data_IF_312172077671
#
_entry.id   IF_312172077671
#
_cell.length_a   1.000
_cell.length_b   1.000
_cell.length_c   1.000
_cell.angle_alpha   90.00
_cell.angle_beta   90.00
_cell.angle_gamma   90.00
#
_symmetry.space_group_name_H-M   'P 1'
#
loop_
_entity.id
_entity.type
_entity.pdbx_description
1 polymer ?
#
# COMPACT_ATOMS: atom_id res chain seq x y z
N UNK A 1 -13.58 -10.07 9.70
CA UNK A 1 -14.00 -10.30 8.09
C UNK A 1 -14.99 -8.37 7.95
N UNK A 2 -15.09 -8.01 9.57
CA UNK A 2 -16.43 -7.34 9.56
C UNK A 2 -16.08 -5.65 8.64
N UNK A 3 -14.73 -5.69 8.11
CA UNK A 3 -14.42 -4.03 8.06
C UNK A 3 -13.89 -4.50 6.93
N UNK A 4 -13.50 -5.32 5.97
CA UNK A 4 -13.03 -5.31 4.67
C UNK A 4 -14.48 -5.71 3.87
N UNK A 5 -15.32 -5.88 4.26
CA UNK A 5 -16.55 -6.46 3.58
C UNK A 5 -17.52 -5.19 2.88
N UNK A 6 -17.36 -3.89 3.30
CA UNK A 6 -18.46 -3.12 2.71
C UNK A 6 -17.72 -2.22 1.87
N UNK A 7 -16.49 -2.47 1.57
CA UNK A 7 -15.20 -1.53 0.67
C UNK A 7 -14.90 -2.37 -0.77
N UNK A 8 -15.09 -3.77 -0.60
CA UNK A 8 -15.35 -4.43 -2.02
C UNK A 8 -16.48 -4.61 -2.40
N UNK A 9 -17.25 -4.83 -1.98
CA UNK A 9 -18.78 -4.96 -2.82
C UNK A 9 -19.34 -3.98 -2.59
N UNK A 10 -18.86 -2.99 -2.22
CA UNK A 10 -19.78 -1.33 -2.46
C UNK A 10 -21.17 -1.40 -2.19
N UNK A 11 -21.77 -2.79 -1.60
CA UNK A 11 -23.28 -2.69 -0.78
C UNK A 11 -23.09 -3.05 0.71
N UNK A 12 -23.80 -2.53 1.39
CA UNK A 12 -24.25 -3.04 2.86
C UNK A 12 -24.25 -4.68 3.42
N UNK A 13 -23.67 -4.86 4.47
CA UNK A 13 -23.13 -6.40 4.93
C UNK A 13 -24.65 -6.87 5.23
N UNK A 14 -25.16 -7.97 4.98
CA UNK A 14 -26.49 -9.13 5.32
C UNK A 14 -26.82 -8.52 7.13
N UNK A 15 -28.42 -8.17 6.83
CA UNK A 15 -28.53 -7.53 8.08
C UNK A 15 -28.93 -8.43 9.42
N UNK A 16 -29.14 -9.48 9.22
CA UNK A 16 -29.20 -10.74 10.40
C UNK A 16 -27.97 -10.90 10.36
N UNK A 17 -27.52 -11.40 11.79
CA UNK A 17 -26.54 -13.00 11.89
C UNK A 17 -26.53 -14.15 11.24
N UNK A 18 -27.78 -14.54 10.66
CA UNK A 18 -28.00 -15.56 10.18
C UNK A 18 -27.83 -15.48 8.47
N UNK A 19 -28.14 -14.30 8.18
CA UNK A 19 -27.42 -14.03 6.51
C UNK A 19 -26.74 -13.71 6.80
N UNK A 20 -25.78 -13.08 7.58
CA UNK A 20 -24.47 -12.89 7.66
C UNK A 20 -23.58 -14.19 7.77
N UNK A 21 -23.95 -15.02 8.62
CA UNK A 21 -23.38 -16.06 8.91
C UNK A 21 -22.90 -17.36 7.71
N UNK A 22 -24.56 -17.17 6.65
CA UNK A 22 -24.73 -17.93 5.64
C UNK A 22 -23.74 -17.46 4.25
N UNK A 23 -23.45 -16.31 4.72
CA UNK A 23 -23.27 -15.49 3.86
C UNK A 23 -21.18 -15.79 3.80
N UNK A 24 -21.05 -15.65 4.98
CA UNK A 24 -19.78 -16.03 5.17
C UNK A 24 -19.39 -17.25 5.12
N UNK A 25 -20.40 -18.41 5.46
CA UNK A 25 -19.84 -19.54 4.96
C UNK A 25 -20.06 -19.89 3.63
N UNK A 26 -20.97 -19.20 2.56
CA UNK A 26 -20.58 -19.93 1.64
C UNK A 26 -19.27 -18.92 0.47
N UNK A 27 -18.70 -17.65 0.92
CA UNK A 27 -18.04 -16.95 0.24
C UNK A 27 -16.83 -17.95 0.86
N UNK A 28 -16.37 -18.49 2.28
CA UNK A 28 -15.19 -19.03 1.98
C UNK A 28 -15.00 -20.29 1.87
N UNK A 29 -16.46 -21.28 1.75
CA UNK A 29 -16.53 -22.64 1.15
C UNK A 29 -15.99 -22.60 -0.65
N UNK A 30 -16.57 -21.75 -1.24
CA UNK A 30 -16.42 -21.05 -2.74
C UNK A 30 -15.07 -20.63 -3.17
N UNK A 31 -14.39 -19.92 -2.15
CA UNK A 31 -12.68 -19.61 -1.97
C UNK A 31 -12.30 -20.66 -2.07
N UNK A 32 -12.31 -21.99 -0.65
CA UNK A 32 -12.00 -22.79 -0.27
C UNK A 32 -11.13 -23.96 -1.63
N UNK A 33 -12.85 -24.19 -2.74
CA UNK A 33 -12.85 -25.19 -3.56
C UNK A 33 -12.44 -24.42 -4.74
N UNK A 34 -11.94 -23.23 -5.06
CA UNK A 34 -11.37 -22.68 -6.11
C UNK A 34 -9.88 -22.70 -5.66
N UNK A 35 -10.05 -22.26 -4.81
CA UNK A 35 -8.39 -22.96 -4.21
C UNK A 35 -7.80 -24.29 -4.23
N UNK A 36 -8.42 -24.92 -3.93
CA UNK A 36 -8.68 -26.82 -4.13
C UNK A 36 -7.82 -26.74 -5.79
N UNK A 37 -9.34 -26.14 -6.38
CA UNK A 37 -9.41 -26.74 -8.32
C UNK A 37 -8.08 -26.34 -8.78
N UNK A 38 -7.47 -24.96 -8.53
CA UNK A 38 -6.17 -24.42 -8.95
C UNK A 38 -5.05 -25.53 -8.34
N UNK A 39 -4.57 -25.64 -7.11
CA UNK A 39 -3.94 -26.41 -6.90
C UNK A 39 -4.19 -28.01 -7.74
N UNK A 40 -5.07 -28.51 -7.68
CA UNK A 40 -5.32 -29.87 -7.94
C UNK A 40 -4.96 -29.96 -9.55
N UNK A 41 -4.95 -28.94 -10.60
CA UNK A 41 -4.92 -28.42 -11.54
C UNK A 41 -3.08 -28.56 -11.61
N UNK A 42 -2.88 -28.03 -11.27
CA UNK A 42 -1.38 -27.11 -11.42
C UNK A 42 -0.43 -28.40 -11.08
N UNK A 43 -0.56 -29.64 -9.79
CA UNK A 43 -0.08 -30.48 -9.59
C UNK A 43 -0.30 -31.74 -10.54
N UNK A 44 -1.35 -31.62 -10.66
CA UNK A 44 -1.88 -33.12 -11.95
C UNK A 44 -1.41 -32.50 -13.06
N UNK A 45 -0.95 -31.16 -13.88
CA UNK A 45 -0.12 -31.09 -15.18
C UNK A 45 1.23 -31.19 -14.42
N UNK A 46 2.39 -30.96 -13.78
CA UNK A 46 2.98 -31.29 -12.77
C UNK A 46 3.65 -32.76 -12.83
N UNK A 47 3.06 -33.26 -12.31
CA UNK A 47 2.48 -34.95 -12.92
C UNK A 47 2.89 -35.32 -13.63
N UNK A 48 2.42 -34.90 -15.11
CA UNK A 48 2.01 -35.12 -16.62
C UNK A 48 3.07 -35.41 -17.16
N UNK A 49 3.67 -34.03 -16.56
CA UNK A 49 5.11 -33.37 -17.22
C UNK A 49 6.45 -34.63 -16.58
N UNK A 50 5.85 -35.12 -15.85
CA UNK A 50 6.94 -36.43 -14.69
C UNK A 50 8.03 -35.75 -13.99
N UNK A 51 7.24 -34.32 -13.79
CA UNK A 51 8.15 -33.42 -12.11
C UNK A 51 7.49 -33.77 -11.39
N UNK A 52 8.46 -33.18 -9.82
CA UNK A 52 7.97 -33.81 -8.53
C UNK A 52 7.66 -32.99 -8.14
N UNK A 53 7.92 -31.47 -8.21
CA UNK A 53 7.91 -30.50 -7.74
C UNK A 53 7.20 -29.26 -8.59
N UNK A 54 6.01 -28.36 -8.00
CA UNK A 54 5.46 -26.90 -8.33
C UNK A 54 6.23 -26.15 -8.64
N UNK A 55 6.58 -25.79 -9.35
CA UNK A 55 7.77 -24.26 -9.42
C UNK A 55 6.41 -23.02 -9.83
N UNK A 56 6.89 -21.81 -9.60
CA UNK A 56 6.41 -20.71 -9.67
C UNK A 56 5.55 -20.49 -11.38
N UNK A 57 6.46 -20.75 -12.35
CA UNK A 57 5.78 -20.69 -13.55
C UNK A 57 4.84 -21.86 -13.96
N UNK A 58 4.90 -22.69 -13.30
CA UNK A 58 3.30 -23.44 -13.71
C UNK A 58 2.17 -23.02 -13.12
N UNK A 59 2.81 -22.21 -11.60
CA UNK A 59 1.10 -21.62 -11.01
C UNK A 59 0.78 -20.30 -11.96
N UNK A 60 2.17 -19.96 -12.04
CA UNK A 60 1.80 -18.38 -13.24
C UNK A 60 1.17 -18.87 -15.16
N UNK A 61 1.83 -20.10 -15.12
CA UNK A 61 0.57 -20.97 -16.40
C UNK A 61 -0.47 -20.66 -16.52
N UNK A 62 -1.33 -21.49 -15.38
CA UNK A 62 -2.27 -22.17 -14.94
C UNK A 62 -3.13 -20.28 -14.05
N UNK A 63 -2.80 -19.54 -13.64
CA UNK A 63 -3.39 -17.94 -13.58
C UNK A 63 -3.70 -17.39 -14.75
N UNK A 64 -2.52 -17.33 -15.70
CA UNK A 64 -2.74 -16.72 -17.45
C UNK A 64 -4.27 -17.33 -17.81
N UNK A 65 -4.68 -18.64 -17.82
CA UNK A 65 -5.77 -18.83 -18.53
C UNK A 65 -7.14 -18.78 -17.09
N UNK A 66 -7.08 -19.09 -16.22
CA UNK A 66 -8.11 -19.18 -14.86
C UNK A 66 -8.65 -17.70 -14.40
N UNK A 67 -7.87 -16.93 -14.24
CA UNK A 67 -7.84 -15.44 -13.50
C UNK A 67 -6.82 -14.54 -14.60
N UNK A 68 -7.12 -14.41 -15.78
CA UNK A 68 -6.29 -13.54 -16.52
C UNK A 68 -6.02 -12.21 -15.91
N UNK A 69 -5.03 -11.74 -15.82
CA UNK A 69 -4.79 -9.95 -14.86
C UNK A 69 -3.25 -9.48 -15.84
N UNK A 70 -4.20 -7.75 -15.83
CA UNK A 70 -2.31 -7.12 -15.80
C UNK A 70 -2.87 -6.01 -14.94
N UNK A 71 -1.69 -5.18 -14.35
CA UNK A 71 -1.30 -4.68 -13.20
C UNK A 71 -1.36 -3.45 -14.00
N UNK A 72 -2.01 -2.09 -13.86
CA UNK A 72 -1.40 -0.62 -14.19
C UNK A 72 0.10 0.39 -14.23
N UNK A 73 -0.22 1.75 -14.23
CA UNK A 73 0.94 2.47 -13.58
C UNK A 73 0.92 2.78 -12.05
N UNK A 74 -0.74 2.44 -11.64
CA UNK A 74 -0.66 2.76 -10.47
C UNK A 74 -1.00 1.16 -9.72
N UNK A 75 -0.67 0.43 -9.75
CA UNK A 75 -0.92 -1.15 -9.33
C UNK A 75 -1.67 -1.72 -9.21
N UNK A 76 -3.19 -1.17 -9.45
CA UNK A 76 -4.25 -1.77 -9.67
C UNK A 76 -4.42 -2.95 -10.87
N UNK A 77 -5.01 -4.17 -10.10
CA UNK A 77 -5.33 -4.92 -11.15
C UNK A 77 -6.17 -5.10 -12.03
N UNK A 78 -6.24 -4.95 -13.34
CA UNK A 78 -7.45 -5.27 -14.82
C UNK A 78 -7.32 -6.74 -14.50
N UNK A 79 -8.47 -7.52 -14.12
CA UNK A 79 -8.91 -8.76 -14.02
C UNK A 79 -9.71 -8.65 -15.82
N UNK A 80 -9.05 -10.11 -16.46
CA UNK A 80 -9.77 -10.40 -18.13
C UNK A 80 -9.22 -9.55 -19.01
N UNK A 81 -8.09 -8.64 -18.85
CA UNK A 81 -7.48 -7.94 -19.72
C UNK A 81 -7.83 -8.44 -21.47
N UNK A 82 -8.43 -9.55 -21.71
CA UNK A 82 -8.52 -9.93 -22.89
C UNK A 82 -9.68 -9.49 -23.24
N UNK A 83 -10.88 -9.40 -22.64
CA UNK A 83 -11.98 -8.49 -23.30
C UNK A 83 -12.07 -7.14 -23.43
N UNK A 84 -13.41 -6.65 -24.03
CA UNK A 84 -13.51 -5.34 -24.54
C UNK A 84 -13.54 -4.43 -22.36
N UNK A 85 -13.38 -3.14 -22.74
CA UNK A 85 -13.13 -2.48 -21.81
C UNK A 85 -14.56 -2.54 -20.73
N UNK A 86 -15.49 -2.56 -21.21
CA UNK A 86 -16.77 -2.91 -20.75
C UNK A 86 -16.82 -3.93 -19.56
N UNK A 87 -16.55 -4.91 -20.54
CA UNK A 87 -16.35 -6.11 -19.41
C UNK A 87 -15.19 -6.52 -18.67
N UNK A 88 -14.12 -5.58 -18.51
CA UNK A 88 -13.08 -5.59 -17.32
C UNK A 88 -13.23 -5.03 -16.06
N UNK A 89 -12.52 -5.75 -15.47
CA UNK A 89 -12.91 -5.69 -13.71
C UNK A 89 -11.50 -5.03 -13.31
N UNK A 90 -11.70 -3.76 -12.80
CA UNK A 90 -10.59 -2.86 -12.18
C UNK A 90 -10.73 -3.02 -10.91
N UNK A 91 -9.52 -3.91 -10.57
CA UNK A 91 -9.31 -3.66 -8.51
C UNK A 91 -8.29 -2.78 -8.19
N UNK A 92 -8.45 -1.87 -7.32
CA UNK A 92 -8.11 -0.65 -6.74
C UNK A 92 -6.50 -1.39 -5.95
N UNK A 93 -5.37 -1.03 -6.58
CA UNK A 93 -4.33 -1.96 -5.17
C UNK A 93 -4.36 -2.16 -3.79
N UNK A 94 -4.56 -0.90 -2.91
CA UNK A 94 -5.39 -0.70 -1.63
C UNK A 94 -6.34 -2.03 -1.33
N UNK A 95 -7.11 -1.99 -2.33
CA UNK A 95 -8.47 -2.99 -2.00
C UNK A 95 -7.48 -4.69 -1.78
N UNK A 96 -7.03 -5.06 -2.51
CA UNK A 96 -6.12 -6.33 -2.55
C UNK A 96 -4.97 -6.28 -0.99
N UNK A 97 -4.34 -5.29 -1.62
CA UNK A 97 -3.32 -5.02 0.11
C UNK A 97 -4.28 -5.21 1.17
N UNK A 98 -5.50 -4.52 1.06
CA UNK A 98 -6.43 -4.92 2.49
C UNK A 98 -6.94 -5.83 2.63
N UNK A 99 -6.92 -7.02 1.65
CA UNK A 99 -7.79 -8.34 2.24
C UNK A 99 -5.82 -9.06 2.15
N UNK A 100 -4.63 -9.14 1.57
CA UNK A 100 -3.69 -9.22 1.61
C UNK A 100 -2.95 -9.36 3.24
N UNK A 101 -3.13 -7.92 4.06
CA UNK A 101 -2.99 -7.50 5.24
C UNK A 101 -3.62 -8.48 6.22
N UNK A 102 -5.19 -8.76 5.65
CA UNK A 102 -5.70 -9.61 6.80
C UNK A 102 -4.88 -11.04 6.89
N UNK A 103 -4.27 -11.61 5.93
CA UNK A 103 -3.85 -12.94 6.56
C UNK A 103 -4.67 -13.91 6.06
N UNK A 104 -5.86 -13.80 5.80
CA UNK A 104 -6.97 -14.82 5.03
C UNK A 104 -6.54 -15.74 4.29
N UNK A 105 -6.60 -15.03 3.46
CA UNK A 105 -5.99 -15.55 2.18
C UNK A 105 -4.91 -17.12 2.47
N UNK A 106 -3.60 -17.09 3.20
CA UNK A 106 -3.23 -18.44 3.90
C UNK A 106 -3.96 -18.90 4.57
N UNK A 107 -5.51 -18.76 5.36
CA UNK A 107 -6.01 -19.37 5.67
C UNK A 107 -6.88 -20.63 4.94
N UNK A 108 -7.30 -19.93 3.89
CA UNK A 108 -8.32 -20.37 2.48
C UNK A 108 -7.20 -21.74 1.71
N UNK A 109 -5.81 -21.53 1.88
CA UNK A 109 -4.88 -22.16 1.02
C UNK A 109 -4.30 -23.54 2.32
N UNK A 110 -4.43 -23.07 3.44
CA UNK A 110 -4.77 -24.10 4.58
C UNK A 110 -5.83 -25.28 4.64
N UNK A 111 -7.11 -24.53 4.53
CA UNK A 111 -8.10 -25.22 3.99
C UNK A 111 -8.28 -25.99 3.08
N UNK A 112 -7.84 -25.53 2.20
CA UNK A 112 -7.88 -26.20 0.70
C UNK A 112 -7.09 -27.63 1.17
N UNK A 113 -5.75 -27.45 1.57
CA UNK A 113 -5.05 -28.25 1.84
C UNK A 113 -5.22 -29.56 2.81
N UNK A 114 -6.16 -29.30 3.81
CA UNK A 114 -7.35 -30.16 4.62
C UNK A 114 -8.40 -30.65 3.81
N UNK A 115 -8.82 -29.84 2.71
CA UNK A 115 -9.94 -30.90 2.16
C UNK A 115 -9.18 -31.29 1.18
N UNK A 116 -7.80 -31.41 -0.05
CA UNK A 116 -7.08 -32.13 -0.62
C UNK A 116 -6.95 -33.37 0.13
N UNK A 117 -6.26 -33.20 1.82
CA UNK A 117 -5.61 -34.50 2.48
C UNK A 117 -4.89 -35.17 1.60
N UNK A 118 -5.01 -36.76 1.56
CA UNK A 118 -4.09 -37.48 0.72
C UNK A 118 -4.51 -37.12 -0.41
N UNK A 119 -4.64 -36.46 -1.19
CA UNK A 119 -4.92 -36.34 -2.47
C UNK A 119 -3.21 -34.39 -3.11
N UNK A 120 -2.83 -33.93 -2.03
CA UNK A 120 -1.81 -32.91 -2.45
C UNK A 120 -0.78 -34.33 -2.93
N UNK A 121 -0.51 -34.43 -3.73
CA UNK A 121 0.47 -35.14 -4.55
C UNK A 121 1.99 -34.46 -4.22
N UNK A 122 1.98 -33.55 -4.47
CA UNK A 122 3.61 -32.39 -4.94
C UNK A 122 3.58 -31.53 -3.97
N UNK A 123 5.01 -31.39 -3.55
CA UNK A 123 5.35 -29.78 -3.01
C UNK A 123 4.77 -29.21 -3.86
N UNK A 124 4.93 -27.75 -3.17
CA UNK A 124 5.13 -26.33 -3.67
C UNK A 124 6.26 -25.75 -3.22
N UNK A 125 6.55 -25.21 -4.23
CA UNK A 125 7.98 -24.40 -3.61
C UNK A 125 7.44 -23.03 -2.80
N UNK A 126 8.26 -22.85 -2.14
CA UNK A 126 7.79 -21.06 -1.37
C UNK A 126 7.47 -20.03 -2.22
N UNK A 127 7.88 -19.71 -3.73
CA UNK A 127 6.97 -18.72 -4.79
C UNK A 127 6.34 -19.33 -5.76
N UNK A 128 6.14 -20.78 -5.50
CA UNK A 128 4.87 -21.42 -5.97
C UNK A 128 3.48 -20.73 -5.15
N UNK A 129 3.94 -20.82 -3.58
CA UNK A 129 3.09 -20.72 -2.90
C UNK A 129 2.83 -19.53 -2.33
N UNK A 130 3.69 -18.84 -2.69
CA UNK A 130 3.29 -17.13 -2.73
C UNK A 130 2.14 -16.38 -3.82
N UNK A 131 2.68 -16.75 -4.74
CA UNK A 131 1.81 -16.66 -5.94
C UNK A 131 0.29 -17.36 -6.09
N UNK A 132 0.78 -18.23 -5.30
CA UNK A 132 -1.16 -18.94 -5.03
C UNK A 132 -1.42 -18.11 -4.20
N UNK A 133 -1.02 -18.06 -2.91
CA UNK A 133 -1.50 -17.17 -1.94
C UNK A 133 -1.94 -15.36 -2.45
N UNK A 134 -1.13 -15.26 -3.50
CA UNK A 134 -1.80 -13.89 -3.76
C UNK A 134 -2.88 -14.25 -4.43
N UNK A 135 -3.03 -14.96 -5.16
CA UNK A 135 -4.20 -15.23 -6.19
C UNK A 135 -5.41 -15.70 -5.64
N UNK A 136 -5.20 -16.20 -4.45
CA UNK A 136 -6.69 -16.33 -3.16
C UNK A 136 -7.26 -15.13 -2.92
N UNK A 137 -5.89 -14.13 -2.86
CA UNK A 137 -6.51 -12.64 -2.31
C UNK A 137 -7.80 -11.54 -3.94
N UNK A 138 -6.41 -12.02 -4.48
CA UNK A 138 -7.23 -11.43 -6.20
C UNK A 138 -8.57 -12.18 -5.83
N UNK A 139 -8.53 -13.28 -5.94
CA UNK A 139 -10.07 -14.11 -6.33
C UNK A 139 -10.97 -13.97 -5.38
N UNK A 140 -10.84 -13.45 -4.41
CA UNK A 140 -11.41 -12.94 -2.96
C UNK A 140 -11.86 -11.37 -3.03
N UNK A 141 -11.18 -10.71 -3.40
CA UNK A 141 -11.89 -9.50 -3.78
C UNK A 141 -12.84 -9.33 -5.23
N UNK A 142 -12.20 -10.35 -6.27
CA UNK A 142 -12.91 -9.88 -7.47
C UNK A 142 -14.22 -10.68 -7.05
N UNK A 143 -14.90 -11.52 -6.17
CA UNK A 143 -15.58 -12.37 -6.11
C UNK A 143 -16.67 -11.19 -4.86
N UNK A 144 -15.98 -10.60 -4.11
CA UNK A 144 -16.99 -9.72 -3.21
C UNK A 144 -17.36 -8.42 -4.90
N UNK A 145 -16.36 -8.15 -5.76
CA UNK A 145 -16.99 -7.21 -6.23
C UNK A 145 -17.89 -7.06 -7.64
N UNK A 146 -18.13 -8.53 -8.05
CA UNK A 146 -18.71 -9.26 -8.92
C UNK A 146 -20.04 -9.68 -8.18
N UNK A 147 -19.88 -9.65 -6.66
CA UNK A 147 -21.31 -10.05 -5.96
C UNK A 147 -22.02 -8.48 -5.55
N UNK A 148 -21.23 -7.24 -5.66
CA UNK A 148 -21.55 -6.08 -5.68
C UNK A 148 -22.28 -5.80 -6.94
N UNK A 149 -22.06 -6.04 -8.03
CA UNK A 149 -22.62 -5.64 -9.52
C UNK A 149 -24.19 -6.02 -9.51
N UNK A 150 -24.17 -7.16 -8.59
CA UNK A 150 -25.73 -7.63 -9.02
C UNK A 150 -26.44 -7.02 -8.08
N UNK A 151 -27.31 -6.22 -8.31
CA UNK A 151 -28.88 -5.33 -7.45
C UNK A 151 -28.85 -3.93 -8.02
N UNK A 152 -29.15 -3.24 -8.71
CA UNK A 152 -29.76 -2.20 -9.37
C UNK A 152 -30.74 -1.96 -8.03
N UNK A 153 -31.39 -3.07 -6.86
CA UNK A 153 -32.53 -2.94 -6.42
C UNK A 153 -32.39 -3.38 -5.03
N UNK A 154 -31.26 -4.04 -4.47
CA UNK A 154 -31.04 -4.90 -2.81
C UNK A 154 -29.70 -3.48 -2.53
N UNK A 155 -30.32 -3.33 -1.69
CA UNK A 155 -29.34 -2.24 -0.19
C UNK A 155 -28.20 -3.01 0.18
N UNK A 156 -28.24 -4.25 0.36
CA UNK A 156 -27.60 -5.22 1.65
C UNK A 156 -26.88 -6.68 0.17
N UNK A 157 -25.79 -7.48 0.49
CA UNK A 157 -25.55 -8.61 0.30
C UNK A 157 -26.25 -9.73 0.48
N UNK A 158 -26.45 -10.73 -0.22
CA UNK A 158 -27.09 -11.72 0.25
C UNK A 158 -26.43 -13.25 -0.55
N UNK A 159 -26.48 -14.63 0.35
CA UNK A 159 -25.81 -15.01 -0.43
C UNK A 159 -26.33 -15.90 -2.27
N UNK A 160 -26.94 -15.21 -2.30
CA UNK A 160 -27.20 -15.35 -4.12
C UNK A 160 -26.94 -14.31 -5.07
N UNK A 161 -25.85 -13.64 -4.43
CA UNK A 161 -25.31 -12.45 -5.17
C UNK A 161 -24.00 -13.27 -5.20
N UNK A 162 -23.27 -14.29 -4.23
CA UNK A 162 -21.97 -14.91 -4.29
C UNK A 162 -22.42 -16.10 -5.42
N UNK A 163 -23.31 -16.55 -5.54
CA UNK A 163 -23.62 -17.82 -7.09
C UNK A 163 -23.32 -17.19 -8.11
N UNK A 164 -24.37 -15.61 -8.26
CA UNK A 164 -23.85 -14.77 -9.15
C UNK A 164 -22.36 -14.81 -9.89
N UNK A 165 -21.54 -14.13 -8.32
CA UNK A 165 -20.23 -13.99 -8.79
C UNK A 165 -19.47 -15.05 -9.19
N UNK A 166 -19.74 -16.02 -9.00
CA UNK A 166 -19.03 -17.45 -9.46
C UNK A 166 -19.33 -17.90 -10.39
N UNK A 167 -20.82 -17.53 -10.90
CA UNK A 167 -21.20 -17.85 -12.39
C UNK A 167 -20.26 -16.92 -13.75
N UNK A 168 -20.31 -15.47 -13.03
CA UNK A 168 -20.01 -14.64 -13.84
C UNK A 168 -18.03 -14.72 -14.07
N UNK A 169 -17.61 -15.08 -12.81
CA UNK A 169 -16.02 -15.27 -12.88
C UNK A 169 -16.11 -16.26 -14.05
N UNK A 170 -16.42 -17.52 -14.06
CA UNK A 170 -16.45 -18.55 -14.73
C UNK A 170 -16.56 -17.97 -16.33
N UNK A 171 -17.60 -17.18 -16.44
CA UNK A 171 -17.99 -16.62 -17.63
C UNK A 171 -17.24 -15.79 -18.76
N UNK A 172 -16.87 -14.82 -17.89
CA UNK A 172 -15.44 -13.98 -17.99
C UNK A 172 -14.41 -14.47 -18.57
N UNK A 173 -14.07 -15.36 -17.54
CA UNK A 173 -12.64 -16.55 -17.79
C UNK A 173 -12.72 -16.83 -19.29
N UNK A 174 -14.00 -17.92 -19.95
CA UNK A 174 -14.35 -18.45 -20.39
C UNK A 174 -14.53 -17.82 -22.16
N UNK A 175 -15.42 -16.12 -21.91
CA UNK A 175 -15.08 -15.16 -23.07
C UNK A 175 -13.93 -14.81 -23.25
N UNK A 176 -13.07 -14.49 -22.24
CA UNK A 176 -11.64 -14.40 -22.69
C UNK A 176 -11.07 -14.97 -23.48
N UNK A 177 -11.01 -16.40 -23.38
CA UNK A 177 -10.26 -17.45 -23.36
C UNK A 177 -10.66 -18.39 -24.95
N UNK A 178 -11.92 -17.65 -25.08
CA UNK A 178 -12.70 -18.31 -26.59
C UNK A 178 -11.70 -16.68 -27.34
N UNK A 179 -10.87 -16.80 -27.41
CA UNK A 179 -10.63 -15.59 -28.54
C UNK A 179 -8.93 -16.05 -29.24
N UNK A 180 -7.82 -16.86 -28.77
CA UNK A 180 -6.39 -17.23 -29.23
C UNK A 180 -5.91 -17.14 -30.11
N UNK A 181 -7.10 -17.52 -31.34
CA UNK A 181 -6.47 -17.45 -32.45
C UNK A 181 -7.02 -16.44 -33.06
N UNK A 182 -6.30 -15.65 -33.87
CA UNK A 182 -6.20 -14.49 -34.58
C UNK A 182 -6.11 -13.26 -34.19
N UNK A 183 -4.53 -12.96 -34.22
CA UNK A 183 -4.69 -11.11 -34.49
C UNK A 183 -5.15 -10.64 -35.69
N UNK A 184 -5.91 -9.73 -35.61
CA UNK A 184 -5.53 -8.39 -36.60
C UNK A 184 -7.01 -7.40 -36.31
N UNK A 185 -6.43 -6.67 -35.89
CA UNK A 185 -7.46 -5.01 -36.38
C UNK A 185 -6.68 -3.97 -35.56
N UNK A 186 -5.71 -3.33 -36.24
CA UNK A 186 -5.45 -1.79 -35.54
C UNK A 186 -6.76 -0.73 -36.27
N UNK A 187 -6.82 -0.34 -34.95
CA UNK A 187 -8.12 1.01 -35.01
C UNK A 187 -7.29 2.11 -34.54
N UNK A 188 -7.27 3.29 -35.07
CA UNK A 188 -6.85 4.64 -34.44
C UNK A 188 -7.98 5.25 -33.55
N UNK A 189 -7.33 5.79 -32.40
CA UNK A 189 -8.65 6.28 -31.98
C UNK A 189 -9.25 7.27 -32.64
N UNK A 190 -10.60 7.99 -32.54
CA UNK A 190 -11.27 8.97 -32.73
C UNK A 190 -11.91 8.95 -31.58
N UNK A 191 -12.14 9.89 -31.28
CA UNK A 191 -12.46 10.40 -29.49
C UNK A 191 -14.07 11.22 -30.11
N UNK A 192 -14.84 10.48 -29.67
CA UNK A 192 -16.12 11.29 -29.81
C UNK A 192 -16.81 11.07 -28.28
N UNK A 193 -17.04 12.70 -27.74
CA UNK A 193 -16.99 12.83 -26.42
C UNK A 193 -18.80 12.39 -26.47
N UNK A 194 -19.26 11.29 -25.14
CA UNK A 194 -21.22 10.96 -24.81
C UNK A 194 -20.92 12.75 -24.52
N UNK A 195 -22.63 12.89 -24.70
CA UNK A 195 -23.62 13.69 -23.86
C UNK A 195 -23.23 13.84 -22.35
N UNK A 196 -23.43 15.16 -22.36
CA UNK A 196 -22.96 15.25 -20.60
C UNK A 196 -23.99 15.00 -19.57
N UNK A 197 -23.47 14.22 -18.77
CA UNK A 197 -24.37 14.01 -17.65
C UNK A 197 -24.42 15.23 -16.50
N UNK A 198 -25.49 15.51 -16.32
CA UNK A 198 -25.39 16.63 -15.17
C UNK A 198 -24.30 16.65 -14.43
N UNK A 199 -23.53 18.11 -14.17
CA UNK A 199 -22.87 18.20 -13.50
C UNK A 199 -22.55 17.11 -12.13
N UNK A 200 -21.92 16.16 -12.14
CA UNK A 200 -21.37 15.42 -10.84
C UNK A 200 -20.78 16.63 -10.43
N UNK A 201 -21.05 16.80 -8.98
CA UNK A 201 -20.69 17.42 -7.88
C UNK A 201 -19.03 17.70 -7.79
N UNK A 202 -18.07 18.09 -8.52
CA UNK A 202 -16.88 18.37 -8.64
C UNK A 202 -16.65 18.55 -6.74
N UNK A 203 -15.97 17.22 -6.42
CA UNK A 203 -15.70 17.59 -4.77
C UNK A 203 -14.55 17.86 -4.76
N UNK A 204 -13.63 17.31 -5.24
CA UNK A 204 -12.48 17.81 -5.44
C UNK A 204 -11.50 17.98 -6.75
N UNK A 205 -10.53 19.36 -6.56
CA UNK A 205 -9.80 19.98 -7.72
C UNK A 205 -8.63 19.88 -7.30
N UNK A 206 -7.64 19.14 -8.72
CA UNK A 206 -6.36 19.08 -8.72
C UNK A 206 -6.05 20.93 -8.18
N UNK A 207 -5.12 20.94 -7.49
CA UNK A 207 -4.69 22.81 -7.53
C UNK A 207 -3.21 22.74 -7.23
N UNK A 208 -2.50 21.43 -7.85
CA UNK A 208 -0.93 21.56 -7.60
C UNK A 208 -0.11 22.41 -8.54
N UNK A 209 -1.28 22.49 -9.32
CA UNK A 209 -0.03 23.85 -10.33
C UNK A 209 -0.17 25.17 -9.64
N UNK A 210 -1.26 25.27 -9.52
CA UNK A 210 -1.92 26.44 -9.40
C UNK A 210 -1.55 27.13 -7.48
N UNK A 211 -1.01 25.84 -6.74
CA UNK A 211 -0.94 26.34 -5.51
C UNK A 211 0.48 26.43 -5.06
N UNK A 212 0.94 25.98 -6.54
CA UNK A 212 2.97 26.58 -5.81
C UNK A 212 3.28 25.24 -5.30
N UNK A 213 2.99 24.56 -4.96
CA UNK A 213 3.71 23.02 -3.95
C UNK A 213 4.44 22.50 -5.26
N UNK A 214 5.63 22.40 -5.58
CA UNK A 214 6.59 21.57 -6.00
C UNK A 214 7.38 20.21 -5.29
N UNK A 215 7.10 20.01 -4.21
CA UNK A 215 7.44 18.68 -3.73
C UNK A 215 7.07 17.66 -4.25
N UNK A 216 7.95 16.72 -3.89
CA UNK A 216 7.60 14.82 -4.66
C UNK A 216 8.05 14.60 -3.07
N UNK A 217 6.92 13.91 -3.05
CA UNK A 217 7.08 12.68 -1.56
C UNK A 217 7.11 11.52 -2.03
N UNK A 218 8.53 10.82 -1.85
CA UNK A 218 9.28 9.54 -2.17
C UNK A 218 10.11 9.44 -0.89
N UNK A 219 10.57 7.79 -0.91
CA UNK A 219 11.45 6.86 -0.14
C UNK A 219 12.96 7.82 -0.49
N UNK A 220 13.94 7.80 0.30
CA UNK A 220 15.67 8.33 0.01
C UNK A 220 16.20 7.51 -1.14
N UNK A 221 17.37 7.63 -1.43
CA UNK A 221 18.11 6.85 -3.38
C UNK A 221 18.59 6.40 -1.63
N UNK A 222 19.20 6.54 -0.84
CA UNK A 222 20.22 5.70 -0.07
C UNK A 222 19.60 4.45 0.60
N UNK A 223 18.17 4.62 1.19
CA UNK A 223 17.41 3.41 1.20
C UNK A 223 17.61 2.30 0.14
N UNK A 224 17.65 3.07 -0.72
CA UNK A 224 17.13 2.12 -2.58
C UNK A 224 18.86 1.35 -2.02
N UNK A 225 19.91 2.42 -2.21
CA UNK A 225 20.99 1.38 -2.53
C UNK A 225 21.80 0.68 -1.36
N UNK A 226 21.32 0.81 -0.52
CA UNK A 226 21.72 -0.09 0.65
C UNK A 226 20.86 -1.11 1.20
N UNK A 227 19.81 -1.01 1.07
CA UNK A 227 19.00 -2.15 1.97
C UNK A 227 17.96 -2.92 0.69
N UNK A 228 17.31 -2.19 -0.16
CA UNK A 228 16.86 -2.64 -0.72
C UNK A 228 17.40 -3.98 -2.22
N UNK A 229 18.70 -4.24 -1.86
CA UNK A 229 19.62 -5.19 -2.05
C UNK A 229 19.58 -6.36 -1.91
N UNK A 230 20.09 -7.06 -2.87
CA UNK A 230 20.34 -9.03 -2.06
C UNK A 230 21.75 -8.43 -0.71
N UNK A 231 21.44 -9.11 0.60
CA UNK A 231 22.19 -9.03 1.38
C UNK A 231 23.37 -9.96 1.12
N UNK A 232 23.15 -10.74 0.76
CA UNK A 232 23.34 -12.60 -0.05
C UNK A 232 23.02 -12.79 -1.19
N UNK A 233 23.41 -13.31 -2.06
CA UNK A 233 23.05 -14.21 -3.61
C UNK A 233 24.01 -15.41 -3.70
N UNK A 234 23.76 -16.79 -3.37
CA UNK A 234 24.33 -17.78 -3.51
C UNK A 234 23.11 -18.03 -4.48
N UNK A 235 24.00 -19.43 -5.34
CA UNK A 235 23.37 -20.24 -6.51
C UNK A 235 21.90 -20.78 -6.35
N UNK A 236 21.35 -20.90 -4.59
CA UNK A 236 20.40 -21.71 -4.25
C UNK A 236 19.38 -20.53 -3.24
N UNK A 237 20.03 -19.52 -3.09
CA UNK A 237 19.89 -18.93 -1.66
C UNK A 237 20.27 -17.44 -1.76
N UNK A 238 18.83 -16.86 -1.67
CA UNK A 238 19.08 -14.80 -1.68
C UNK A 238 18.28 -14.61 -0.38
N UNK A 239 19.09 -13.79 0.31
CA UNK A 239 18.57 -13.27 1.77
C UNK A 239 18.48 -11.83 1.19
N UNK A 240 17.22 -11.59 1.03
CA UNK A 240 16.95 -10.14 0.88
C UNK A 240 16.31 -9.42 2.06
N UNK A 241 17.66 -8.16 2.48
CA UNK A 241 16.33 -7.30 3.52
C UNK A 241 15.38 -6.78 2.63
N UNK A 242 14.12 -6.85 2.65
CA UNK A 242 13.04 -5.61 2.32
C UNK A 242 12.96 -5.48 3.68
N UNK A 243 13.71 -4.00 4.16
CA UNK A 243 12.41 -3.41 5.37
C UNK A 243 11.09 -3.26 4.68
N UNK A 244 10.21 -3.35 5.68
CA UNK A 244 8.70 -2.90 5.62
C UNK A 244 9.05 -1.25 4.87
N UNK A 245 8.00 -1.49 3.97
CA UNK A 245 7.58 -0.19 3.28
C UNK A 245 7.15 0.65 4.15
N UNK A 246 8.35 1.54 5.45
CA UNK A 246 7.99 2.56 5.83
C UNK A 246 8.23 4.08 5.01
N UNK A 247 7.35 4.10 4.31
CA UNK A 247 7.73 5.40 3.41
C UNK A 247 7.34 6.52 3.67
N UNK A 248 7.10 6.98 5.38
CA UNK A 248 6.22 7.98 5.70
C UNK A 248 7.11 8.87 6.48
N UNK A 249 7.50 10.12 5.09
CA UNK A 249 7.82 11.25 5.74
C UNK A 249 6.83 12.26 5.60
N UNK A 250 6.12 12.57 7.72
CA UNK A 250 5.15 13.35 7.51
C UNK A 250 4.98 14.25 7.07
N UNK A 251 4.25 15.39 6.96
CA UNK A 251 3.14 16.49 6.54
C UNK A 251 3.06 16.97 7.93
N UNK A 252 3.79 18.32 7.98
CA UNK A 252 3.15 19.11 9.92
C UNK A 252 2.61 20.68 9.22
N UNK A 253 1.54 20.96 9.11
CA UNK A 253 1.18 22.25 9.07
C UNK A 253 1.60 23.13 10.67
N UNK A 254 1.79 24.71 10.52
CA UNK A 254 2.47 25.55 11.46
C UNK A 254 2.29 26.70 10.69
N UNK A 255 2.18 27.86 11.80
CA UNK A 255 2.65 29.16 12.03
C UNK A 255 3.75 29.78 12.14
N UNK A 256 4.75 29.15 11.36
CA UNK A 256 6.48 29.06 11.16
C UNK A 256 6.80 30.83 11.39
N UNK A 257 6.07 31.39 10.85
CA UNK A 257 6.65 32.65 10.61
C UNK A 257 5.98 34.13 11.35
N UNK A 258 4.72 33.39 12.00
CA UNK A 258 4.25 33.96 13.27
C UNK A 258 3.31 35.04 12.48
N UNK A 259 3.01 34.89 10.85
CA UNK A 259 2.38 36.19 10.41
C UNK A 259 0.69 35.61 10.41
N UNK A 260 0.21 34.50 11.19
CA UNK A 260 -1.34 34.35 11.75
C UNK A 260 -1.34 32.92 10.44
N UNK A 261 -1.29 32.74 9.74
CA UNK A 261 -1.56 31.54 8.62
C UNK A 261 -0.22 30.29 9.23
N UNK A 262 -1.60 29.10 8.16
CA UNK A 262 -0.75 27.99 8.53
C UNK A 262 0.29 27.95 7.27
N UNK A 263 1.51 27.59 7.21
CA UNK A 263 2.00 26.98 6.13
C UNK A 263 2.57 25.32 6.14
N UNK A 264 3.57 25.33 5.53
CA UNK A 264 3.46 23.47 5.36
C UNK A 264 5.00 22.86 5.39
N UNK A 265 5.19 22.01 6.35
CA UNK A 265 6.69 21.20 6.50
C UNK A 265 6.54 20.22 5.58
N UNK A 266 7.08 19.51 4.83
CA UNK A 266 7.00 18.56 3.96
C UNK A 266 8.04 17.50 3.90
N UNK A 267 8.17 16.50 4.40
CA UNK A 267 9.31 15.66 4.37
C UNK A 267 9.30 14.49 3.34
N UNK A 268 10.50 14.84 2.99
CA UNK A 268 10.60 13.67 1.72
C UNK A 268 12.16 13.06 2.06
N UNK A 269 12.01 11.61 1.20
CA UNK A 269 13.40 11.23 0.69
C UNK A 269 14.33 11.94 -0.08
N UNK A 270 13.81 13.17 -0.57
CA UNK A 270 14.93 14.62 -1.48
C UNK A 270 14.75 15.40 -0.75
N UNK A 271 14.57 15.71 0.63
CA UNK A 271 14.97 16.66 1.49
C UNK A 271 13.54 17.31 2.62
N UNK A 272 13.51 18.02 3.33
CA UNK A 272 12.62 18.83 4.14
C UNK A 272 12.22 19.93 3.18
N UNK A 273 11.24 20.64 2.66
CA UNK A 273 10.73 21.21 2.53
C UNK A 273 9.87 22.25 3.33
N UNK A 274 9.65 23.51 3.27
CA UNK A 274 9.09 24.27 3.99
C UNK A 274 8.28 25.71 2.84
N UNK A 275 7.17 25.33 2.62
CA UNK A 275 6.49 26.45 2.17
C UNK A 275 5.28 27.46 2.99
N UNK A 276 5.29 28.76 2.82
CA UNK A 276 5.26 29.39 3.13
C UNK A 276 3.59 29.75 2.66
N UNK A 277 2.55 29.99 3.77
CA UNK A 277 0.86 30.27 3.13
C UNK A 277 1.32 31.91 2.49
N UNK A 278 0.81 32.06 1.21
CA UNK A 278 0.42 33.61 0.92
C UNK A 278 -1.22 34.19 0.87
N UNK A 279 -1.79 33.12 1.76
CA UNK A 279 -3.35 33.62 2.18
C UNK A 279 -4.05 33.90 1.13
N UNK A 280 -3.72 33.39 -0.25
CA UNK A 280 -4.76 33.52 -1.58
C UNK A 280 -5.06 31.49 -2.07
N UNK A 281 -4.20 30.96 -1.21
CA UNK A 281 -4.37 29.17 -1.81
C UNK A 281 -2.92 28.86 -2.89
N UNK A 282 -2.20 30.13 -2.78
CA UNK A 282 -0.68 29.47 -3.20
C UNK A 282 0.58 29.60 -1.74
N UNK A 283 1.30 28.99 -2.08
CA UNK A 283 2.46 28.48 -1.36
C UNK A 283 3.86 29.06 -1.93
N UNK A 284 4.79 29.84 -1.13
CA UNK A 284 6.24 30.12 -1.49
C UNK A 284 6.70 28.76 -1.25
N UNK A 285 7.67 28.37 -1.77
CA UNK A 285 9.06 27.82 -1.23
C UNK A 285 9.85 28.54 -0.26
N UNK A 286 9.93 27.95 1.03
CA UNK A 286 10.97 28.76 1.74
C UNK A 286 12.22 28.13 2.32
N UNK A 287 12.37 26.73 1.43
CA UNK A 287 13.11 26.20 2.51
C UNK A 287 14.50 26.33 2.14
N UNK A 288 15.23 26.99 1.70
CA UNK A 288 16.49 27.24 1.34
C UNK A 288 16.60 28.47 2.85
N UNK A 289 15.64 29.51 2.24
CA UNK A 289 16.04 30.91 3.61
C UNK A 289 15.46 30.07 4.60
N UNK A 290 15.02 29.07 5.24
CA UNK A 290 14.32 28.29 6.30
C UNK A 290 15.35 28.45 6.87
N UNK A 291 16.26 27.64 6.50
CA UNK A 291 18.10 26.62 7.29
C UNK A 291 17.14 25.10 7.37
N UNK A 292 15.77 24.74 7.00
CA UNK A 292 15.68 23.68 7.09
C UNK A 292 15.66 22.32 6.63
N UNK A 293 16.32 22.77 5.70
CA UNK A 293 16.74 21.33 4.55
C UNK A 293 17.87 20.83 4.77
N UNK A 294 18.62 20.74 5.75
CA UNK A 294 19.58 19.66 6.59
C UNK A 294 19.75 18.07 5.40
N UNK A 295 21.11 18.22 5.29
CA UNK A 295 21.87 17.11 4.51
C UNK A 295 22.96 16.83 5.13
N UNK A 296 22.90 15.16 5.43
CA UNK A 296 24.10 14.05 5.38
C UNK A 296 25.52 14.98 4.76
N UNK A 297 26.51 14.58 5.40
CA UNK A 297 27.88 14.83 5.04
C UNK A 297 28.24 14.25 3.95
N UNK A 298 27.60 13.71 3.05
CA UNK A 298 27.95 12.89 1.91
C UNK A 298 26.92 14.26 0.80
N UNK A 299 26.53 15.60 1.16
CA UNK A 299 25.83 16.35 0.30
C UNK A 299 23.80 15.67 0.26
N UNK A 300 23.97 14.59 0.46
CA UNK A 300 22.30 13.94 0.43
C UNK A 300 21.28 14.14 1.22
N UNK A 301 20.07 14.23 0.79
CA UNK A 301 19.06 14.16 2.03
C UNK A 301 19.01 12.63 3.10
N UNK A 302 18.33 13.27 4.51
CA UNK A 302 18.13 12.34 5.21
C UNK A 302 17.27 11.19 4.88
N UNK A 303 16.80 9.55 5.41
CA UNK A 303 15.60 9.53 5.25
C UNK A 303 14.65 10.42 6.70
N UNK A 304 14.20 11.11 6.38
CA UNK A 304 12.96 11.83 7.30
C UNK A 304 11.93 10.62 8.07
N UNK A 305 11.15 10.50 9.16
CA UNK A 305 10.25 9.89 9.75
C UNK A 305 8.83 10.78 10.07
N UNK A 306 9.09 11.77 11.12
CA UNK A 306 8.06 12.09 11.83
C UNK A 306 8.56 14.00 11.99
N UNK A 307 7.79 14.71 11.32
CA UNK A 307 7.99 16.28 11.91
C UNK A 307 7.52 16.45 13.54
N UNK A 308 7.71 17.02 14.39
CA UNK A 308 6.97 16.90 15.30
C UNK A 308 7.02 18.74 15.18
N UNK A 309 6.34 19.83 16.05
CA UNK A 309 6.35 21.57 16.02
C UNK A 309 5.54 20.91 17.61
N UNK A 310 6.52 21.93 17.90
CA UNK A 310 5.55 22.47 19.54
C UNK A 310 6.90 23.60 19.34
N UNK A 311 6.34 24.75 20.47
CA UNK A 311 7.52 25.68 21.34
C UNK A 311 8.35 24.75 22.12
N UNK A 312 9.66 24.52 22.29
CA UNK A 312 9.95 23.85 22.80
C UNK A 312 11.11 24.90 24.04
N UNK A 313 11.03 25.62 23.96
CA UNK A 313 11.60 27.09 25.26
C UNK A 313 11.16 28.12 25.61
N UNK A 314 9.59 27.88 25.36
CA UNK A 314 8.38 28.81 25.86
C UNK A 314 8.70 29.69 25.51
N UNK A 315 9.63 30.27 23.83
CA UNK A 315 9.46 31.51 23.50
C UNK A 315 8.38 32.60 22.47
N UNK A 316 7.59 31.15 22.53
CA UNK A 316 5.93 31.35 21.58
C UNK A 316 5.90 31.65 20.12
N UNK A 317 7.69 30.34 19.39
CA UNK A 317 7.81 30.16 18.08
C UNK A 317 7.26 28.71 17.93
N UNK A 318 7.17 28.56 17.00
CA UNK A 318 6.94 27.17 17.00
C UNK A 318 7.95 26.42 16.20
N UNK A 319 9.54 25.78 17.01
CA UNK A 319 10.11 24.70 16.74
C UNK A 319 9.67 23.67 16.36
N UNK A 320 10.87 22.77 15.34
CA UNK A 320 10.79 21.52 14.94
C UNK A 320 11.73 20.40 15.54
N UNK A 321 11.30 19.46 15.47
CA UNK A 321 12.08 18.05 15.75
C UNK A 321 12.13 18.04 14.26
N UNK A 322 12.45 16.59 14.04
CA UNK A 322 12.59 15.45 12.57
C UNK A 322 13.29 14.26 13.18
N UNK A 323 12.67 13.12 13.41
CA UNK A 323 13.33 12.02 13.34
C UNK A 323 13.45 11.73 12.11
N UNK A 324 14.48 10.41 11.80
CA UNK A 324 15.45 10.08 10.77
C UNK A 324 15.78 8.77 11.23
N UNK A 325 15.69 7.64 9.68
CA UNK A 325 16.51 6.56 9.60
C UNK A 325 18.03 6.68 9.28
N UNK A 326 18.53 6.12 10.22
CA UNK A 326 19.60 5.67 10.38
C UNK A 326 21.13 7.11 10.36
N UNK A 327 20.27 8.59 11.45
CA UNK A 327 21.03 9.43 11.00
C UNK A 327 20.48 10.39 12.25
N UNK A 328 21.43 11.74 12.72
CA UNK A 328 21.40 12.32 13.94
C UNK A 328 19.38 12.47 13.35
N UNK A 329 18.58 12.74 14.94
CA UNK A 329 17.66 13.30 14.88
C UNK A 329 18.18 14.87 14.93
N UNK A 330 17.25 15.58 14.54
CA UNK A 330 17.64 17.52 14.40
C UNK A 330 16.28 17.98 14.94
N UNK A 331 17.05 18.59 15.69
CA UNK A 331 16.11 19.74 16.45
C UNK A 331 16.53 21.34 15.59
N UNK A 332 15.44 22.13 15.34
CA UNK A 332 15.58 23.32 14.81
C UNK A 332 14.72 23.88 15.93
N UNK A 333 15.58 25.28 15.84
CA UNK A 333 14.40 26.29 16.90
C UNK A 333 14.60 27.47 15.65
N UNK A 334 12.90 27.50 15.79
CA UNK A 334 12.43 28.83 15.71
C UNK A 334 13.04 30.63 15.69
N UNK A 335 13.12 31.45 15.08
CA UNK A 335 13.28 33.12 15.54
C UNK A 335 12.25 33.77 15.55
N UNK A 336 10.77 32.98 15.05
CA UNK A 336 9.65 33.90 14.59
C UNK A 336 9.20 34.79 13.22
N UNK A 337 10.53 34.47 12.38
CA UNK A 337 10.39 34.72 11.13
C UNK A 337 10.17 33.82 10.08
N UNK A 338 9.90 31.96 10.15
CA UNK A 338 10.29 31.57 9.58
C UNK A 338 12.09 30.33 9.51
N UNK A 339 13.04 31.26 9.83
CA UNK A 339 13.94 30.77 10.13
C UNK A 339 14.32 29.73 11.29
N UNK A 340 15.41 28.96 11.22
CA UNK A 340 15.35 27.81 11.79
C UNK A 340 17.07 27.62 12.57
N UNK A 341 17.75 27.56 13.43
CA UNK A 341 19.43 27.63 13.43
C UNK A 341 18.91 25.96 14.26
N UNK A 342 19.88 25.12 13.41
CA UNK A 342 20.07 23.86 14.17
C UNK A 342 20.83 23.71 15.17
N UNK A 343 19.91 23.45 16.25
CA UNK A 343 20.50 23.18 17.16
C UNK A 343 20.60 21.79 17.89
N UNK A 344 20.56 20.80 16.66
CA UNK A 344 20.62 19.00 17.03
C UNK A 344 21.94 18.72 18.03
N UNK A 345 23.26 19.26 17.93
CA UNK A 345 24.52 19.20 18.42
C UNK A 345 24.14 19.43 20.07
N UNK A 346 23.50 20.68 20.13
CA UNK A 346 23.29 20.66 22.28
C UNK A 346 21.92 20.04 22.53
N UNK A 347 21.13 19.59 21.51
CA UNK A 347 19.67 18.83 21.68
C UNK A 347 20.85 17.34 22.04
N UNK A 348 21.38 16.59 20.84
CA UNK A 348 21.97 15.46 21.08
C UNK A 348 21.18 14.18 21.56
N UNK A 349 20.10 14.53 20.62
CA UNK A 349 19.17 13.35 20.71
C UNK A 349 19.48 12.16 19.98
N UNK A 350 20.48 11.59 19.82
CA UNK A 350 21.00 10.10 19.01
C UNK A 350 20.11 9.83 17.68
N UNK A 351 20.12 8.81 17.43
CA UNK A 351 19.34 8.45 15.93
C UNK A 351 20.51 7.52 15.30
N UNK A 352 21.48 8.25 15.42
CA UNK A 352 22.41 7.34 14.42
C UNK A 352 22.65 5.70 14.77
N UNK A 353 22.38 5.07 13.17
CA UNK A 353 22.66 3.71 13.46
C UNK A 353 20.90 2.82 13.82
N UNK A 354 19.73 3.97 13.85
CA UNK A 354 18.39 3.68 14.88
C UNK A 354 17.56 3.66 13.75
N UNK A 355 16.62 2.97 13.63
CA UNK A 355 15.53 3.04 12.79
C UNK A 355 14.61 3.93 13.56
N UNK A 356 14.11 4.98 13.58
CA UNK A 356 12.82 5.58 14.37
C UNK A 356 11.59 5.55 13.61
N UNK A 357 10.68 5.06 14.61
CA UNK A 357 9.57 4.88 14.68
C UNK A 357 8.76 6.32 15.16
N UNK A 358 6.98 5.99 15.52
CA UNK A 358 6.25 7.32 16.00
C UNK A 358 7.03 7.58 17.19
N UNK A 359 7.16 9.51 17.06
CA UNK A 359 7.69 10.22 18.55
C UNK A 359 6.64 10.86 18.91
N UNK A 360 6.42 11.43 19.80
CA UNK A 360 5.50 12.41 20.71
C UNK A 360 6.42 12.98 21.77
N UNK A 361 5.46 14.31 21.78
CA UNK A 361 5.99 15.41 22.80
C UNK A 361 4.89 15.26 23.96
N UNK A 362 5.25 15.59 25.42
CA UNK A 362 4.56 15.40 26.50
C UNK A 362 5.46 16.20 26.98
N UNK A 363 4.41 17.02 28.36
CA UNK A 363 5.43 17.44 29.61
C UNK A 363 4.39 16.07 30.78
N UNK A 364 6.03 15.25 30.58
CA UNK A 364 5.58 13.96 31.17
C UNK A 364 5.95 14.15 33.11
N UNK A 365 6.97 14.70 33.90
CA UNK A 365 7.02 15.62 34.86
C UNK A 365 6.52 16.79 35.63
N UNK A 366 5.30 17.12 34.45
CA UNK A 366 4.90 18.41 34.89
C UNK A 366 5.66 19.15 35.23
N UNK A 367 6.42 19.76 34.56
CA UNK A 367 7.51 21.11 34.36
C UNK A 367 6.96 22.38 33.99
N UNK A 368 6.16 21.75 32.79
CA UNK A 368 5.89 23.46 31.85
C UNK A 368 7.06 23.06 31.14
N UNK A 369 7.97 22.09 30.75
CA UNK A 369 8.60 22.04 29.43
C UNK A 369 8.43 20.68 28.73
N UNK A 370 8.00 20.66 27.22
CA UNK A 370 7.70 19.28 26.59
C UNK A 370 9.15 18.13 26.40
N UNK A 371 8.49 17.22 27.04
CA UNK A 371 9.50 16.25 27.21
C UNK A 371 9.25 14.99 25.12
N UNK A 372 10.88 14.67 25.13
CA UNK A 372 10.35 13.73 23.74
C UNK A 372 10.59 12.11 24.27
N UNK A 373 9.32 11.79 23.61
CA UNK A 373 9.73 10.04 23.50
C UNK A 373 9.36 9.61 22.04
N UNK A 374 10.70 8.95 22.03
CA UNK A 374 10.97 8.25 20.50
C UNK A 374 11.53 6.83 20.17
N UNK A 375 10.04 6.26 19.97
CA UNK A 375 10.17 4.83 19.67
C UNK A 375 11.15 4.20 18.60
N UNK A 376 11.96 3.19 18.34
CA UNK A 376 12.70 3.18 17.58
C UNK A 376 11.95 1.59 17.43
N UNK A 377 11.84 1.22 15.44
CA UNK A 377 11.35 -0.28 15.59
C UNK A 377 12.86 -1.41 15.25
N UNK A 378 13.95 -1.34 16.22
CA UNK A 378 14.85 -2.21 15.91
C UNK A 378 16.02 -2.17 15.33
N UNK A 379 16.84 -2.65 15.34
CA UNK A 379 18.23 -3.33 14.19
C UNK A 379 17.90 -3.78 13.25
N UNK A 380 17.00 -2.74 12.15
CA UNK A 380 16.64 -3.41 10.82
C UNK A 380 17.82 -2.92 10.12
N UNK A 381 18.66 -2.06 10.17
CA UNK A 381 20.13 -1.85 9.36
C UNK A 381 20.76 -3.38 9.53
N UNK A 382 21.36 -4.13 10.60
CA UNK A 382 21.97 -5.31 11.07
C UNK A 382 21.02 -6.25 10.87
N UNK A 383 19.91 -6.57 9.64
CA UNK A 383 19.40 -7.74 10.08
C UNK A 383 18.89 -8.34 10.83
N UNK A 384 18.88 -7.41 12.14
CA UNK A 384 18.56 -8.49 13.40
C UNK A 384 16.67 -8.11 13.68
N UNK A 385 15.64 -9.05 12.88
CA UNK A 385 14.35 -8.64 13.55
C UNK A 385 14.30 -8.73 14.80
N UNK A 386 13.44 -7.67 15.43
CA UNK A 386 12.62 -7.88 16.52
C UNK A 386 12.07 -8.97 16.92
N UNK A 387 12.48 -9.87 17.74
CA UNK A 387 12.14 -10.97 18.25
C UNK A 387 10.92 -10.65 19.37
N UNK A 388 9.83 -11.08 19.57
CA UNK A 388 9.07 -11.20 20.66
C UNK A 388 9.60 -12.26 21.50
N UNK A 389 10.03 -11.33 22.66
CA UNK A 389 10.43 -12.46 23.47
C UNK A 389 9.85 -13.21 24.14
#
# INVERSE_FOLDING_TARGET
>A
IRNLQVYFARKRWPESSAEAQAFREKYTAGLVAWTRNLYDSVQNYVLSEGRNLIGERDVQAFLKNEMPTRANLYEDIIFFPNLGRDQQITIESYDIDAFRDSGVHWRYLEFAFKDLGPKVLLPADPFALELISEAIANAGVLMFRLAGERGERAERLAEADLDYAFTKMIELRDIGNAGILEAKSSLQPEIASAESAPPSMVLFRDITESSGIRAHHRSSDWLSRQIRSYLQKGESTGVITLPPAFGGAGVAAGDFDSDGDADLLILSGLGNFLYRNNRDGTFTDITDQSGINWKRSDGLPGEPRQPLVADLDNDGDQDVIITYVNDPHRVFRNDGNGRFEDVSDRANLGGSGLVAGPATLLDIDNDGLLDLYITYFGNYLGGVLPTLA
#
